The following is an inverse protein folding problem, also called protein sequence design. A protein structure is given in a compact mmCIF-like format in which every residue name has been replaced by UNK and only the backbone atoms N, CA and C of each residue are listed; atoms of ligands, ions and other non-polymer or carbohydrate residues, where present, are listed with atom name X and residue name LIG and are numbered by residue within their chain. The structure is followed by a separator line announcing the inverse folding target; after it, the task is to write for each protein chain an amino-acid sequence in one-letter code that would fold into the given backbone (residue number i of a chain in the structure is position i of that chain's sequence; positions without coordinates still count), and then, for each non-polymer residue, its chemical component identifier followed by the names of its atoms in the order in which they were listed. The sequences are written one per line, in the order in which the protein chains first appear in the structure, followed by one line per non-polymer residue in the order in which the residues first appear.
data_IF_406228913787
#
_entry.id   IF_406228913787
#
_cell.length_a   1.000
_cell.length_b   1.000
_cell.length_c   1.000
_cell.angle_alpha   90.00
_cell.angle_beta   90.00
_cell.angle_gamma   90.00
#
_symmetry.space_group_name_H-M   'P 1'
#
loop_
_entity.id
_entity.type
_entity.pdbx_description
1 polymer ?
#
# COMPACT_ATOMS: atom_id res chain seq x y z
N UNK A 1 25.57 -11.32 15.17
CA UNK A 1 24.45 -10.24 14.72
C UNK A 1 23.49 -10.45 13.49
N UNK A 2 21.95 -10.91 13.59
CA UNK A 2 21.10 -10.11 12.52
C UNK A 2 21.31 -8.96 12.37
N UNK A 3 21.35 -8.30 10.81
CA UNK A 3 21.39 -6.48 10.77
C UNK A 3 19.76 -6.69 10.81
N UNK A 4 19.48 -5.44 11.44
CA UNK A 4 18.12 -4.99 11.77
C UNK A 4 17.74 -4.90 10.30
N UNK A 5 16.38 -5.37 9.44
CA UNK A 5 15.76 -4.93 8.52
C UNK A 5 15.35 -3.48 8.40
N UNK A 6 15.58 -2.92 7.33
CA UNK A 6 15.42 -1.27 6.83
C UNK A 6 13.89 -1.30 6.83
N UNK A 7 12.90 -1.02 7.36
CA UNK A 7 11.74 -1.13 6.65
C UNK A 7 10.95 0.42 6.66
N UNK A 8 10.31 0.09 5.32
CA UNK A 8 9.38 1.66 5.29
C UNK A 8 8.07 0.97 5.52
N UNK A 9 7.26 2.16 6.51
CA UNK A 9 5.76 1.90 6.63
C UNK A 9 5.29 3.14 6.07
N UNK A 10 4.69 2.87 5.17
CA UNK A 10 3.83 3.49 4.24
C UNK A 10 2.12 3.54 4.76
N UNK A 11 1.70 4.65 5.51
CA UNK A 11 0.11 5.13 5.72
C UNK A 11 -0.43 5.81 4.25
N UNK A 12 -1.11 5.13 3.30
CA UNK A 12 -1.56 5.27 2.62
C UNK A 12 -3.28 5.54 2.61
N UNK A 13 -3.48 7.46 2.33
CA UNK A 13 -5.05 7.92 2.53
C UNK A 13 -5.19 8.51 1.20
N UNK A 14 -6.44 9.16 0.97
CA UNK A 14 -7.00 9.60 -0.09
C UNK A 14 -8.05 9.00 -0.63
N UNK A 15 -8.70 8.85 -1.63
CA UNK A 15 -9.76 8.60 -2.55
C UNK A 15 -9.30 7.79 -3.44
N UNK A 16 -9.74 7.49 -4.67
CA UNK A 16 -9.98 6.22 -6.06
C UNK A 16 -8.45 6.34 -6.64
N UNK A 17 -7.90 7.29 -6.83
CA UNK A 17 -6.75 6.98 -7.31
C UNK A 17 -5.52 6.65 -6.58
N UNK A 18 -5.61 7.11 -5.09
CA UNK A 18 -4.76 6.30 -3.98
C UNK A 18 -5.08 4.49 -3.87
N UNK A 19 -6.88 4.43 -3.89
CA UNK A 19 -7.04 2.98 -3.64
C UNK A 19 -6.50 1.83 -4.78
N UNK A 20 -7.90 0.86 -4.95
CA UNK A 20 -7.95 0.10 -5.86
C UNK A 20 -8.53 0.06 -7.03
N UNK A 21 -8.81 1.53 -7.92
CA UNK A 21 -9.37 1.92 -8.78
C UNK A 21 -8.79 1.93 -10.67
N UNK A 22 -7.30 1.41 -9.97
CA UNK A 22 -6.47 1.05 -11.58
C UNK A 22 -6.95 0.49 -12.54
N UNK A 23 -6.95 0.44 -13.61
CA UNK A 23 -7.08 -0.87 -15.17
C UNK A 23 -6.12 -2.09 -14.73
N UNK A 24 -5.38 -1.59 -14.31
CA UNK A 24 -4.05 -2.85 -14.45
C UNK A 24 -3.78 -3.38 -12.77
N UNK A 25 -4.12 -5.07 -12.35
CA UNK A 25 -3.45 -5.18 -11.19
C UNK A 25 -2.07 -5.82 -11.74
N UNK A 26 -1.39 -5.17 -10.21
CA UNK A 26 -0.15 -6.12 -10.08
C UNK A 26 0.50 -7.00 -8.66
N UNK A 27 1.54 -6.90 -8.71
CA UNK A 27 1.99 -7.30 -7.21
C UNK A 27 3.41 -6.86 -6.95
N UNK A 28 3.19 -6.61 -5.97
CA UNK A 28 4.60 -5.64 -5.27
C UNK A 28 6.20 -6.36 -5.24
N UNK A 29 5.91 -7.73 -4.97
CA UNK A 29 6.91 -9.07 -5.17
C UNK A 29 7.49 -8.72 -3.72
N UNK A 30 8.38 -9.89 -3.08
CA UNK A 30 8.13 -10.94 -2.05
C UNK A 30 8.61 -9.60 -0.80
N UNK A 31 8.91 -8.51 -1.01
CA UNK A 31 9.62 -7.29 -0.32
C UNK A 31 8.10 -6.32 0.09
N UNK A 32 7.40 -6.61 -0.58
CA UNK A 32 6.78 -5.59 -0.39
C UNK A 32 5.18 -6.11 0.50
N UNK A 33 4.73 -5.97 1.89
CA UNK A 33 3.15 -6.75 2.18
C UNK A 33 2.34 -5.80 2.51
N UNK A 34 1.31 -5.78 2.56
CA UNK A 34 -0.22 -5.23 2.98
C UNK A 34 -0.24 -5.68 4.53
N UNK A 35 -0.31 -4.71 5.60
CA UNK A 35 -0.97 -4.96 7.06
C UNK A 35 -2.10 -4.53 6.75
N UNK A 36 -3.28 -5.45 7.29
CA UNK A 36 -4.80 -5.15 7.37
C UNK A 36 -5.07 -6.14 8.77
N UNK A 37 -6.29 -5.40 9.33
CA UNK A 37 -6.57 -6.49 10.15
C UNK A 37 -5.60 -7.35 11.26
N UNK A 38 -4.38 -6.73 11.65
CA UNK A 38 -3.38 -6.95 12.39
C UNK A 38 -2.85 -8.55 11.46
N UNK A 39 -2.81 -8.44 9.97
CA UNK A 39 -1.96 -9.57 9.55
C UNK A 39 -1.13 -8.71 8.64
N UNK A 40 -0.10 -9.20 8.21
CA UNK A 40 0.48 -9.28 7.27
C UNK A 40 0.87 -9.92 5.93
N UNK A 41 -0.18 -9.53 4.79
CA UNK A 41 -0.32 -9.62 3.67
C UNK A 41 0.72 -9.62 2.16
N UNK A 42 0.77 -10.67 1.74
CA UNK A 42 1.38 -10.13 0.23
C UNK A 42 0.90 -8.95 -0.42
N UNK A 43 1.84 -7.82 -0.99
CA UNK A 43 0.98 -7.03 -1.63
C UNK A 43 0.48 -7.39 -3.03
N UNK A 44 -0.54 -8.31 -3.34
CA UNK A 44 -1.38 -8.34 -4.50
C UNK A 44 -2.51 -7.37 -4.53
N UNK A 45 -2.64 -6.66 -5.73
CA UNK A 45 -3.69 -5.91 -5.85
C UNK A 45 -5.02 -6.91 -6.10
N UNK A 46 -6.12 -6.45 -5.48
CA UNK A 46 -6.30 -5.34 -5.26
C UNK A 46 -6.08 -5.33 -3.86
N UNK A 47 -5.44 -4.44 -2.76
CA UNK A 47 -4.62 -3.91 -1.78
C UNK A 47 -5.85 -4.24 -0.32
N UNK A 48 -5.64 -4.71 0.18
CA UNK A 48 -6.56 -5.42 1.36
C UNK A 48 -6.60 -3.83 2.57
N UNK A 49 -7.63 -3.30 2.76
CA UNK A 49 -8.49 -2.09 3.48
C UNK A 49 -8.54 -0.83 2.25
N UNK A 50 -8.53 -0.76 1.17
CA UNK A 50 -8.80 0.01 0.56
C UNK A 50 -9.80 -0.12 -0.33
N UNK A 51 -11.08 0.70 -0.67
CA UNK A 51 -11.59 0.84 -1.91
C UNK A 51 -11.59 0.25 -3.25
N UNK A 52 -12.51 -0.48 -3.87
CA UNK A 52 -12.01 -0.67 -5.74
C UNK A 52 -11.75 -2.09 -5.66
N UNK A 53 -11.35 -2.49 -6.75
CA UNK A 53 -11.43 -4.24 -6.97
C UNK A 53 -10.61 -4.16 -8.13
N UNK A 54 -9.64 -2.99 -8.54
CA UNK A 54 -8.59 -3.20 -10.00
C UNK A 54 -7.14 -2.88 -9.06
N UNK A 55 -6.59 -2.32 -9.87
CA UNK A 55 -4.84 -1.90 -9.48
C UNK A 55 -4.88 -1.19 -8.44
N UNK A 56 -3.57 -0.62 -7.98
CA UNK A 56 -2.86 0.18 -7.35
C UNK A 56 -1.89 0.64 -7.63
N UNK A 57 -1.94 1.93 -7.50
CA UNK A 57 0.15 2.47 -7.57
C UNK A 57 1.02 2.01 -6.77
N UNK A 58 0.43 1.49 -5.81
CA UNK A 58 1.35 1.22 -4.62
C UNK A 58 2.08 -0.09 -4.82
N UNK A 59 1.72 -0.72 -5.36
CA UNK A 59 2.62 -2.34 -6.05
C UNK A 59 3.60 -2.20 -7.06
N UNK A 60 3.33 -1.11 -7.82
CA UNK A 60 4.39 -0.85 -8.78
C UNK A 60 5.40 0.30 -8.07
N UNK A 61 5.16 1.11 -7.05
CA UNK A 61 6.09 1.68 -6.12
C UNK A 61 6.44 1.31 -5.26
N UNK A 62 6.66 0.68 -4.33
CA UNK A 62 6.93 -0.24 -3.54
C UNK A 62 8.50 -1.24 -3.87
N UNK A 63 8.55 -1.80 -4.94
CA UNK A 63 10.08 -2.25 -5.52
C UNK A 63 10.70 -1.13 -6.07
N UNK A 64 10.05 0.22 -6.39
CA UNK A 64 11.10 1.31 -6.84
C UNK A 64 11.50 1.83 -5.79
N UNK A 65 11.02 1.79 -4.74
CA UNK A 65 11.78 1.99 -3.47
C UNK A 65 12.52 0.96 -3.02
N UNK A 66 12.49 0.01 -2.92
CA UNK A 66 13.29 -1.47 -2.65
C UNK A 66 14.30 -0.85 -3.53
N UNK A 67 14.79 -0.98 -4.67
CA UNK A 67 15.36 -1.07 -5.63
C UNK A 67 16.38 0.42 -5.44
N UNK A 68 16.54 1.42 -4.53
CA UNK A 68 16.44 2.74 -4.43
C UNK A 68 17.81 2.73 -3.35
N UNK A 69 17.89 1.33 -2.69
CA UNK A 69 19.27 1.19 -1.51
C UNK A 69 18.34 2.21 -0.71
N UNK A 70 18.54 1.79 0.43
CA UNK A 70 18.10 2.04 2.15
C UNK A 70 16.87 1.61 2.45
N UNK A 71 16.18 0.45 1.71
CA UNK A 71 14.34 -0.08 2.21
C UNK A 71 14.95 -1.04 1.66
N UNK A 72 14.95 -2.22 2.63
CA UNK A 72 14.79 -3.63 2.60
C UNK A 72 13.41 -4.27 1.96
N UNK A 73 12.73 -3.81 3.08
CA UNK A 73 11.16 -4.19 3.19
C UNK A 73 9.99 -3.15 2.86
N UNK A 74 8.95 -2.79 2.19
CA UNK A 74 7.72 -1.96 2.59
C UNK A 74 6.86 -2.40 3.17
N UNK A 75 5.83 -1.61 3.87
CA UNK A 75 4.35 -2.13 4.83
C UNK A 75 3.91 -1.34 4.19
N UNK A 76 2.69 -1.77 3.46
CA UNK A 76 1.63 -0.97 3.17
C UNK A 76 0.35 -0.97 3.97
N UNK A 77 0.51 0.47 4.44
CA UNK A 77 -1.17 -0.07 5.33
C UNK A 77 -2.08 1.57 4.43
N UNK A 78 -3.05 0.33 3.78
CA UNK A 78 -3.79 1.30 2.87
C UNK A 78 -5.13 1.51 3.08
N UNK A 79 -5.68 2.58 3.49
CA UNK A 79 -7.34 3.33 4.20
C UNK A 79 -7.98 3.71 3.12
N UNK A 80 -7.92 4.31 2.09
CA UNK A 80 -8.18 4.91 0.86
C UNK A 80 -9.47 4.40 0.80
N UNK A 81 -10.75 5.95 0.27
CA UNK A 81 -11.59 5.33 -0.09
C UNK A 81 -11.87 5.73 -1.48
N UNK A 82 -12.54 5.84 -1.99
CA UNK A 82 -13.12 6.14 -3.58
C UNK A 82 -14.37 6.81 -3.12
N UNK A 83 -14.86 7.97 -3.24
CA UNK A 83 -15.78 8.83 -3.69
C UNK A 83 -15.56 9.96 -2.38
N UNK A 84 -14.70 9.75 -1.42
CA UNK A 84 -14.40 10.56 -0.36
C UNK A 84 -14.18 12.05 -0.56
N UNK A 85 -14.76 13.08 -0.45
CA UNK A 85 -13.99 14.19 -0.25
C UNK A 85 -12.80 14.88 0.91
N UNK A 86 -12.18 15.83 1.44
CA UNK A 86 -11.77 16.21 2.66
C UNK A 86 -12.63 16.12 3.60
N UNK A 87 -13.85 16.91 3.73
CA UNK A 87 -14.57 16.59 4.88
C UNK A 87 -14.84 15.40 5.42
N UNK A 88 -14.80 14.46 4.47
CA UNK A 88 -15.21 13.06 5.36
C UNK A 88 -14.08 12.62 6.27
N UNK A 89 -12.86 12.80 6.01
CA UNK A 89 -11.66 12.87 6.85
C UNK A 89 -11.26 13.51 7.90
N UNK A 90 -12.13 14.98 8.21
CA UNK A 90 -12.35 15.82 8.97
C UNK A 90 -12.17 14.78 10.35
N UNK A 91 -11.99 15.33 11.51
CA UNK A 91 -12.46 14.78 13.04
C UNK A 91 -13.75 15.00 13.27
N UNK A 92 -14.46 13.89 13.57
CA UNK A 92 -15.90 13.71 13.76
C UNK A 92 -16.27 14.56 15.16
#
# INVERSE_FOLDING_TARGET
MTAMKNQARILILGQSNAANHGPVRANGGPHCRVFHQGSFLPAVDPLPGASGGGGSVWTRFAPKLIARQGVDEVILVNLSHGGTAMADWAPG
#
